data_IF_334047433859
#
_entry.id   IF_334047433859
#
_cell.length_a   1.000
_cell.length_b   1.000
_cell.length_c   1.000
_cell.angle_alpha   90.00
_cell.angle_beta   90.00
_cell.angle_gamma   90.00
#
_symmetry.space_group_name_H-M   'P 1'
#
loop_
_entity.id
_entity.type
_entity.pdbx_description
1 polymer ?
#
# COMPACT_ATOMS: atom_id res chain seq x y z
N UNK A 1 3.13 11.28 1.79
CA UNK A 1 2.81 10.56 1.02
C UNK A 1 4.14 10.34 0.01
N UNK A 2 4.40 10.73 -1.04
CA UNK A 2 5.55 10.37 -2.22
C UNK A 2 7.10 10.85 -1.69
N UNK A 3 6.92 12.35 -1.07
CA UNK A 3 8.15 12.34 -1.27
C UNK A 3 9.21 12.05 0.39
N UNK A 4 8.25 10.54 1.22
CA UNK A 4 8.82 10.21 1.90
C UNK A 4 8.83 8.53 1.69
N UNK A 5 8.00 8.04 0.72
CA UNK A 5 7.94 6.75 0.67
C UNK A 5 8.15 6.30 -1.29
N UNK A 6 8.45 7.37 -2.18
CA UNK A 6 8.84 7.06 -3.49
C UNK A 6 10.10 7.79 -3.85
N UNK A 7 10.71 7.32 -2.87
CA UNK A 7 12.36 8.34 -3.11
C UNK A 7 12.59 9.90 -3.59
N UNK A 8 12.10 10.32 -2.69
CA UNK A 8 11.83 11.98 -2.60
C UNK A 8 10.89 12.67 -4.35
N UNK A 9 10.03 11.63 -5.01
CA UNK A 9 9.30 11.01 -6.11
C UNK A 9 10.45 11.29 -7.29
N UNK A 10 10.92 10.46 -7.25
CA UNK A 10 11.90 9.66 -8.70
C UNK A 10 11.08 8.49 -8.31
N UNK A 11 10.62 7.22 -7.74
CA UNK A 11 10.21 6.01 -7.47
C UNK A 11 8.96 6.28 -7.98
N UNK A 12 8.03 5.15 -8.15
CA UNK A 12 7.10 4.93 -8.41
C UNK A 12 5.21 4.33 -7.50
N UNK A 13 4.71 4.71 -7.57
CA UNK A 13 3.13 4.19 -6.79
C UNK A 13 2.55 2.91 -7.62
N UNK A 14 2.09 2.07 -6.74
CA UNK A 14 1.48 1.28 -7.48
C UNK A 14 -0.01 1.27 -6.58
N UNK A 15 -1.17 1.30 -7.86
CA UNK A 15 -2.35 1.40 -7.75
C UNK A 15 -2.54 -0.06 -7.84
N UNK A 16 -3.82 -0.58 -6.70
CA UNK A 16 -4.34 -1.66 -6.80
C UNK A 16 -5.99 -1.42 -6.65
N UNK A 17 -6.50 -2.16 -7.34
CA UNK A 17 -8.14 -2.53 -7.47
C UNK A 17 -8.50 -3.08 -6.17
N UNK A 18 -9.30 -3.04 -5.38
CA UNK A 18 -9.55 -3.85 -4.62
C UNK A 18 -11.32 -3.86 -4.59
N UNK A 19 -11.58 -4.96 -4.79
CA UNK A 19 -13.42 -5.14 -4.74
C UNK A 19 -13.56 -5.00 -3.49
N UNK A 20 -15.49 -4.02 -3.65
CA UNK A 20 -15.77 -3.79 -2.49
C UNK A 20 -16.23 -5.00 -1.35
N UNK A 21 -16.29 -6.05 -2.22
CA UNK A 21 -16.91 -7.39 -1.04
C UNK A 21 -15.48 -7.86 -0.22
N UNK A 22 -14.43 -6.67 -0.08
CA UNK A 22 -13.60 -7.29 0.70
C UNK A 22 -13.62 -8.51 0.29
N UNK A 23 -13.29 -9.30 -1.04
CA UNK A 23 -12.21 -10.05 -1.33
C UNK A 23 -11.12 -10.28 -1.43
N UNK A 24 -10.50 -10.53 -0.16
CA UNK A 24 -8.81 -10.42 0.05
C UNK A 24 -8.35 -11.71 -0.92
N UNK A 25 -9.27 -12.76 -1.23
CA UNK A 25 -9.19 -14.18 -2.13
C UNK A 25 -7.60 -13.71 -2.89
N UNK A 26 -7.73 -12.51 -3.87
CA UNK A 26 -6.69 -11.92 -4.66
C UNK A 26 -4.86 -11.68 -4.31
N UNK A 27 -5.37 -11.87 -2.36
CA UNK A 27 -4.08 -12.32 -1.61
C UNK A 27 -3.73 -13.17 -1.51
N UNK A 28 -2.61 -14.03 -1.83
CA UNK A 28 -2.36 -15.47 -1.35
C UNK A 28 -1.02 -15.17 -0.88
N UNK A 29 -1.41 -16.48 0.36
CA UNK A 29 0.21 -16.83 1.09
C UNK A 29 1.37 -17.67 0.35
N UNK A 30 2.12 -18.15 0.07
CA UNK A 30 3.19 -19.07 -0.88
C UNK A 30 2.45 -20.43 0.12
N UNK A 31 2.91 -21.01 -1.07
CA UNK A 31 2.09 -22.53 -0.91
C UNK A 31 2.44 -23.49 0.24
N UNK A 32 1.91 -24.05 1.09
CA UNK A 32 2.77 -24.39 2.64
C UNK A 32 2.22 -23.91 3.41
N UNK A 33 1.81 -22.28 3.43
CA UNK A 33 1.26 -21.67 4.55
C UNK A 33 0.07 -21.94 4.82
N UNK A 34 -0.22 -22.60 6.41
CA UNK A 34 -1.73 -22.47 6.43
C UNK A 34 -2.01 -20.71 7.10
N UNK A 35 -3.27 -20.09 6.62
CA UNK A 35 -3.76 -19.10 7.02
C UNK A 35 -4.83 -19.74 7.86
N UNK A 36 -4.52 -18.77 9.29
CA UNK A 36 -5.32 -19.70 10.40
C UNK A 36 -6.26 -17.85 10.71
N UNK A 37 -5.72 -17.00 10.03
CA UNK A 37 -6.81 -15.79 9.99
C UNK A 37 -7.01 -14.73 8.64
N UNK A 38 -7.57 -14.81 8.15
CA UNK A 38 -7.77 -14.38 6.64
C UNK A 38 -6.68 -12.99 6.62
N UNK A 39 -6.68 -12.59 5.78
CA UNK A 39 -5.70 -11.44 5.34
C UNK A 39 -6.95 -10.15 5.20
N UNK A 40 -6.52 -9.10 5.95
CA UNK A 40 -6.84 -8.23 6.40
C UNK A 40 -7.19 -6.71 5.71
N UNK A 41 -8.11 -5.96 5.00
CA UNK A 41 -7.60 -4.08 5.00
C UNK A 41 -8.61 -3.61 6.13
N UNK A 42 -7.56 -2.88 6.76
CA UNK A 42 -7.74 -2.20 7.86
C UNK A 42 -7.35 -1.19 7.89
N UNK A 43 -8.60 0.34 7.69
CA UNK A 43 -8.42 1.69 8.18
C UNK A 43 -7.60 1.77 9.28
N UNK A 44 -6.71 2.68 9.80
CA UNK A 44 -5.65 3.24 10.31
C UNK A 44 -6.62 4.02 11.04
N UNK A 45 -6.29 3.74 12.41
CA UNK A 45 -7.06 4.97 13.53
C UNK A 45 -6.17 6.05 13.78
N UNK A 46 -6.30 7.17 13.99
CA UNK A 46 -5.09 8.14 13.98
C UNK A 46 -5.79 9.11 15.57
N UNK A 47 -4.71 8.76 16.30
CA UNK A 47 -4.77 9.17 17.40
C UNK A 47 -3.19 10.00 18.18
N UNK A 48 -3.19 11.13 19.02
CA UNK A 48 -2.09 11.58 19.58
C UNK A 48 -1.80 10.67 20.99
N UNK A 49 -2.33 9.70 21.10
CA UNK A 49 -2.10 8.71 22.10
C UNK A 49 -1.45 7.31 21.54
N UNK A 50 -0.39 7.08 22.66
CA UNK A 50 0.41 5.62 21.89
C UNK A 50 -0.47 4.94 22.54
N UNK A 51 -0.96 3.89 21.83
CA UNK A 51 -1.61 2.52 22.55
C UNK A 51 -0.31 1.84 23.21
N UNK A 52 -0.34 1.20 24.79
CA UNK A 52 -0.02 0.74 25.74
C UNK A 52 -0.12 -0.42 25.18
N UNK A 53 0.82 -1.11 25.12
CA UNK A 53 0.93 -2.84 24.55
C UNK A 53 2.03 -3.80 25.77
N UNK A 54 1.03 -4.47 26.10
CA UNK A 54 2.24 -5.34 27.42
C UNK A 54 3.21 -6.94 26.36
N UNK A 55 3.95 -6.56 25.74
CA UNK A 55 4.54 -7.58 24.55
C UNK A 55 4.78 -9.10 25.51
N UNK A 56 5.35 -8.54 26.95
CA UNK A 56 5.71 -9.98 27.78
C UNK A 56 4.40 -11.16 27.94
N UNK A 57 3.34 -10.10 27.77
CA UNK A 57 1.66 -11.43 28.19
C UNK A 57 1.43 -11.62 27.12
N UNK A 58 1.15 -13.22 27.01
CA UNK A 58 0.10 -13.83 25.97
C UNK A 58 -0.90 -14.12 26.44
N UNK A 59 -2.25 -13.45 26.54
CA UNK A 59 -3.30 -12.74 27.31
C UNK A 59 -4.33 -12.53 25.99
N UNK A 60 -5.45 -12.90 25.85
CA UNK A 60 -5.97 -12.07 24.48
C UNK A 60 -6.27 -10.66 24.45
N UNK A 61 -5.82 -10.17 26.09
CA UNK A 61 -5.84 -8.68 25.64
C UNK A 61 -4.55 -8.16 25.43
N UNK A 62 -3.13 -8.62 25.55
CA UNK A 62 -2.33 -7.76 25.17
C UNK A 62 -2.41 -8.35 23.49
N UNK A 63 -2.70 -9.48 23.01
CA UNK A 63 -2.72 -9.40 21.29
C UNK A 63 -3.98 -8.29 21.01
N UNK A 64 -4.84 -8.01 21.54
CA UNK A 64 -5.38 -6.88 20.75
C UNK A 64 -4.70 -5.48 21.18
N UNK A 65 -4.30 -5.37 22.20
CA UNK A 65 -3.28 -4.24 22.22
C UNK A 65 -2.07 -4.23 21.38
N UNK A 66 -1.38 -5.53 21.19
CA UNK A 66 -0.57 -5.27 19.74
C UNK A 66 -0.96 -5.31 18.66
N UNK A 67 -2.43 -5.63 18.69
CA UNK A 67 -3.18 -5.33 17.52
C UNK A 67 -3.26 -3.87 16.80
N UNK A 68 -3.92 -3.02 18.09
CA UNK A 68 -4.07 -1.73 18.15
C UNK A 68 -2.86 -0.75 17.85
N UNK A 69 -1.60 -1.03 18.16
CA UNK A 69 -0.32 -0.58 17.81
C UNK A 69 -0.38 -0.72 16.57
N UNK A 70 -0.30 -1.61 15.81
CA UNK A 70 -0.50 -2.49 14.43
C UNK A 70 -1.39 -1.56 13.73
N UNK A 71 -2.41 -0.75 14.21
CA UNK A 71 -3.63 0.11 13.35
C UNK A 71 -3.54 1.14 13.92
N UNK A 72 -2.82 1.94 14.81
CA UNK A 72 -2.62 3.50 15.24
C UNK A 72 -1.76 3.90 14.99
N UNK A 73 -1.99 5.50 14.36
CA UNK A 73 -0.81 6.49 14.03
C UNK A 73 -1.24 7.65 14.57
N UNK A 74 -0.54 8.73 14.38
CA UNK A 74 -0.65 10.09 14.85
C UNK A 74 -1.10 11.02 13.63
N UNK A 75 -2.46 11.67 14.61
CA UNK A 75 -2.90 12.78 14.02
C UNK A 75 -2.27 13.47 13.21
N UNK A 76 -1.24 13.80 13.28
CA UNK A 76 -0.17 14.09 12.24
C UNK A 76 -0.05 13.98 10.60
N UNK A 77 -0.05 12.53 10.93
CA UNK A 77 -0.11 11.80 9.33
C UNK A 77 -1.92 11.07 9.00
N UNK A 78 -2.87 11.88 9.46
CA UNK A 78 -4.14 11.63 9.00
C UNK A 78 -4.64 11.97 7.92
N UNK A 79 -4.53 13.25 6.87
CA UNK A 79 -4.07 13.58 5.98
C UNK A 79 -3.93 12.24 5.11
N UNK A 80 -2.70 10.87 5.17
CA UNK A 80 -2.91 10.16 4.23
C UNK A 80 -3.64 9.49 4.58
N UNK A 81 -5.20 9.18 5.07
CA UNK A 81 -6.22 8.13 4.86
C UNK A 81 -5.70 6.57 4.93
N UNK A 82 -4.76 6.43 5.73
CA UNK A 82 -4.04 5.19 5.23
C UNK A 82 -4.87 3.81 5.61
N UNK A 83 -4.67 3.01 4.66
CA UNK A 83 -5.32 1.77 4.84
C UNK A 83 -4.11 0.70 4.99
N UNK A 84 -4.25 -0.37 5.38
CA UNK A 84 -2.91 -2.01 6.10
C UNK A 84 -3.39 -2.84 5.38
N UNK A 85 -2.81 -3.75 5.02
CA UNK A 85 -3.25 -5.35 4.61
C UNK A 85 -2.31 -5.52 5.90
N UNK A 86 -3.22 -6.25 6.28
CA UNK A 86 -2.21 -7.16 7.43
C UNK A 86 -3.36 -8.43 7.48
N UNK A 87 -1.64 -9.13 7.48
CA UNK A 87 -2.04 -11.22 8.10
C UNK A 87 -0.94 -11.45 9.42
N UNK A 88 -2.07 -11.76 9.92
CA UNK A 88 -2.04 -12.37 11.50
C UNK A 88 -1.61 -13.49 11.60
N UNK A 89 -0.42 -13.33 12.37
CA UNK A 89 0.15 -14.69 12.16
C UNK A 89 1.42 -15.03 10.83
N UNK A 90 1.55 -14.73 10.69
CA UNK A 90 2.44 -14.40 9.15
C UNK A 90 3.54 -13.10 8.64
N UNK A 91 4.73 -13.93 8.50
CA UNK A 91 5.69 -12.19 7.86
C UNK A 91 6.48 -12.98 7.00
N UNK A 92 5.94 -12.22 5.50
CA UNK A 92 7.19 -12.64 4.28
C UNK A 92 6.22 -12.85 3.46
N UNK A 93 6.75 -12.89 1.85
CA UNK A 93 6.34 -12.65 0.86
C UNK A 93 4.58 -12.82 0.98
N UNK A 94 3.41 -11.98 0.27
CA UNK A 94 2.75 -12.00 -0.52
C UNK A 94 2.48 -12.56 -1.83
N UNK A 95 1.43 -13.06 -2.33
CA UNK A 95 1.40 -12.76 -3.53
C UNK A 95 -0.26 -12.47 -4.08
N UNK A 96 -0.35 -11.96 -5.05
CA UNK A 96 -1.48 -11.11 -5.57
C UNK A 96 -1.95 -11.47 -7.04
N UNK A 97 -3.02 -11.94 -7.38
CA UNK A 97 -3.20 -11.77 -8.51
C UNK A 97 -2.87 -10.38 -9.66
N UNK A 98 -2.21 -11.22 -10.99
CA UNK A 98 -1.53 -10.01 -11.30
C UNK A 98 -2.89 -8.73 -11.69
N UNK A 99 -3.82 -9.32 -12.06
CA UNK A 99 -4.75 -7.95 -12.81
C UNK A 99 -5.25 -7.27 -11.78
N UNK A 100 -4.90 -6.96 -10.82
CA UNK A 100 -5.11 -6.26 -9.07
C UNK A 100 -4.19 -5.14 -9.39
N UNK A 101 -2.91 -5.41 -9.89
CA UNK A 101 -2.13 -4.44 -10.01
C UNK A 101 -3.24 -3.47 -11.15
N UNK A 102 -4.06 -2.22 -11.12
CA UNK A 102 -4.43 -1.57 -12.02
C UNK A 102 -4.08 -0.36 -12.47
N UNK A 103 -3.14 0.07 -11.78
CA UNK A 103 -2.07 1.08 -12.20
C UNK A 103 -0.69 1.42 -11.66
N UNK A 104 0.35 2.04 -12.48
CA UNK A 104 1.60 2.35 -11.81
C UNK A 104 1.80 3.57 -12.15
N UNK A 105 1.66 4.78 -10.96
CA UNK A 105 1.91 6.24 -11.14
C UNK A 105 3.98 6.70 -10.89
N UNK A 106 4.17 7.05 -11.70
CA UNK A 106 5.35 7.90 -11.79
C UNK A 106 5.35 8.97 -11.12
N UNK A 107 6.52 8.92 -10.09
CA UNK A 107 6.70 10.55 -9.49
C UNK A 107 7.13 11.31 -10.60
N UNK A 108 6.79 12.84 -10.30
CA UNK A 108 6.89 13.78 -11.02
C UNK A 108 7.99 14.09 -11.08
N UNK A 109 9.83 13.46 -10.43
CA UNK A 109 10.58 13.51 -10.78
C UNK A 109 11.61 12.99 -11.54
N UNK A 110 10.85 11.39 -11.46
CA UNK A 110 11.45 10.52 -12.64
C UNK A 110 12.33 10.89 -13.48
N UNK A 111 13.26 10.33 -13.95
CA UNK A 111 14.04 10.58 -15.26
C UNK A 111 13.32 10.38 -16.57
N UNK A 112 13.32 10.78 -18.06
CA UNK A 112 12.93 10.25 -19.09
C UNK A 112 13.43 8.83 -18.95
N UNK A 113 14.50 8.79 -19.19
CA UNK A 113 14.82 7.05 -19.01
C UNK A 113 13.99 6.06 -18.37
N UNK A 114 13.49 6.83 -16.83
CA UNK A 114 12.96 5.75 -15.67
C UNK A 114 11.16 5.56 -16.71
N UNK A 115 10.93 6.54 -17.09
CA UNK A 115 9.93 6.42 -17.72
C UNK A 115 9.52 5.70 -19.00
N UNK A 116 10.39 5.74 -19.62
CA UNK A 116 10.82 4.80 -20.65
C UNK A 116 10.50 3.49 -20.26
N UNK A 117 11.93 2.88 -19.38
CA UNK A 117 12.07 1.89 -18.84
C UNK A 117 10.92 1.07 -18.56
N UNK A 118 9.79 1.72 -17.47
CA UNK A 118 8.81 1.62 -16.47
C UNK A 118 7.58 0.67 -17.87
N UNK A 119 7.73 2.15 -18.88
CA UNK A 119 6.82 1.68 -20.38
C UNK A 119 6.95 -0.03 -20.66
N UNK A 120 8.42 0.12 -20.60
CA UNK A 120 8.83 -1.28 -21.66
C UNK A 120 8.66 -2.28 -20.49
N UNK A 121 8.86 -2.71 -19.30
CA UNK A 121 8.48 -3.27 -18.26
C UNK A 121 6.76 -3.50 -18.27
N UNK A 122 5.64 -3.02 -18.29
CA UNK A 122 4.71 -3.06 -18.51
C UNK A 122 4.44 -3.40 -19.90
N UNK A 123 4.74 -3.33 -21.02
CA UNK A 123 4.57 -3.74 -22.36
C UNK A 123 5.03 -5.23 -21.97
N UNK A 124 5.83 -5.83 -21.18
CA UNK A 124 5.77 -6.84 -21.61
C UNK A 124 5.37 -7.68 -20.11
N UNK A 125 4.60 -7.01 -19.47
CA UNK A 125 3.55 -7.67 -18.53
C UNK A 125 2.45 -8.47 -19.24
N UNK A 126 1.98 -9.54 -18.60
CA UNK A 126 0.59 -10.48 -18.91
C UNK A 126 -0.87 -9.38 -18.91
N UNK A 127 -0.95 -8.71 -17.84
CA UNK A 127 -1.73 -8.06 -17.78
C UNK A 127 -0.87 -6.54 -17.30
N UNK A 128 -1.44 -5.93 -18.00
CA UNK A 128 -1.29 -4.19 -18.96
C UNK A 128 -2.09 -2.96 -17.32
N UNK A 129 -1.49 -2.49 -16.35
CA UNK A 129 -1.89 -1.67 -15.78
C UNK A 129 -1.71 -0.74 -16.19
N UNK A 130 -2.93 0.69 -15.88
CA UNK A 130 -2.38 1.56 -16.61
C UNK A 130 -1.33 2.84 -16.04
N UNK A 131 -1.19 3.20 -17.18
CA UNK A 131 0.63 3.90 -16.71
C UNK A 131 -0.27 5.66 -16.27
N UNK A 132 0.64 6.07 -15.58
CA UNK A 132 0.18 7.51 -14.75
C UNK A 132 1.45 8.28 -14.79
N UNK A 133 1.45 9.44 -14.69
CA UNK A 133 2.28 10.55 -14.20
C UNK A 133 1.92 11.35 -13.45
N UNK A 134 2.99 11.65 -12.29
CA UNK A 134 2.45 13.17 -11.48
C UNK A 134 3.47 14.33 -12.18
N UNK A 135 2.11 15.64 -12.18
CA UNK A 135 2.44 16.86 -12.35
C UNK A 135 2.47 17.58 -11.58
N UNK A 136 3.39 18.37 -11.41
CA UNK A 136 2.82 19.40 -10.09
C UNK A 136 1.81 20.58 -10.93
N UNK A 137 0.45 20.30 -9.87
CA UNK A 137 -0.32 21.61 -9.81
C UNK A 137 0.38 22.68 -9.43
N UNK A 138 -0.13 23.98 -10.43
CA UNK A 138 0.50 24.88 -11.06
C UNK A 138 -0.17 25.93 -10.55
N UNK A 139 -1.51 25.56 -9.22
CA UNK A 139 -2.32 26.55 -8.42
C UNK A 139 -2.48 25.96 -7.12
N UNK A 140 -2.14 24.97 -6.95
CA UNK A 140 -2.22 24.21 -5.83
C UNK A 140 -1.45 23.33 -5.18
N UNK A 141 -1.40 23.17 -3.81
CA UNK A 141 -0.22 22.96 -3.27
C UNK A 141 -0.43 21.29 -3.13
N UNK A 142 -0.60 20.39 -4.32
CA UNK A 142 -1.12 19.01 -4.70
C UNK A 142 -0.31 18.59 -6.38
N UNK A 143 -0.19 17.36 -6.86
CA UNK A 143 0.14 17.16 -7.55
C UNK A 143 -1.43 15.99 -8.77
N UNK A 144 -0.87 16.57 -9.29
CA UNK A 144 -2.07 16.19 -10.32
C UNK A 144 -1.64 14.47 -11.13
N UNK A 145 -2.65 13.45 -11.39
CA UNK A 145 -2.19 12.35 -11.43
C UNK A 145 -2.46 12.30 -13.06
N UNK A 146 -1.87 12.43 -14.08
CA UNK A 146 -2.31 12.07 -15.69
C UNK A 146 -1.91 10.51 -17.06
N UNK A 147 -2.75 10.64 -16.75
CA UNK A 147 -2.48 9.24 -18.18
C UNK A 147 -1.40 9.44 -18.47
N UNK A 148 -0.32 8.27 -18.71
CA UNK A 148 0.63 7.90 -20.00
C UNK A 148 -0.05 7.03 -20.95
N UNK A 149 -0.07 7.26 -22.23
CA UNK A 149 -0.23 6.11 -23.54
C UNK A 149 -1.12 4.75 -23.12
#
# INVERSE_FOLDING_TARGET
>A
MWAHYADGHTGICLEWDFPYEQRIEYFSLPKGVEKQVPLILQPISYSNERPVSNIFENTKQSAEQLYRSVITKSTDWAYENEYRLIQPGYTGKAHYEPFRLSGIIIGYKASQEQILEIGEFVKQMKFQPRLYKAVLNVKKFEYDIVPLW
#
